data_IF_964312191049
#
_entry.id   IF_964312191049
#
_cell.length_a   1.000
_cell.length_b   1.000
_cell.length_c   1.000
_cell.angle_alpha   90.00
_cell.angle_beta   90.00
_cell.angle_gamma   90.00
#
_symmetry.space_group_name_H-M   'P 1'
#
loop_
_entity.id
_entity.type
_entity.pdbx_description
1 polymer ?
#
# COMPACT_ATOMS: atom_id res chain seq x y z
N UNK A 1 -8.54 -0.39 2.10
CA UNK A 1 -9.55 0.25 1.31
C UNK A 1 -9.69 -0.30 0.05
N UNK A 2 -10.27 -1.20 -0.41
CA UNK A 2 -10.08 -1.38 -1.80
C UNK A 2 -11.84 -0.88 -2.57
N UNK A 3 -11.72 -0.97 -3.76
CA UNK A 3 -12.25 0.62 -5.00
C UNK A 3 -12.32 1.78 -4.56
N UNK A 4 -11.18 2.44 -3.74
CA UNK A 4 -11.17 4.04 -3.71
C UNK A 4 -10.78 3.88 -5.31
N UNK A 5 -10.09 3.78 -5.75
CA UNK A 5 -9.72 3.97 -7.47
C UNK A 5 -8.14 4.24 -7.86
N UNK A 6 -7.78 3.78 -6.87
CA UNK A 6 -6.24 3.58 -6.98
C UNK A 6 -5.99 3.57 -8.19
N UNK A 7 -5.92 2.56 -8.77
CA UNK A 7 -5.30 2.05 -10.34
C UNK A 7 -5.76 3.00 -11.90
N UNK A 8 -6.97 3.20 -11.32
CA UNK A 8 -8.03 4.38 -12.52
C UNK A 8 -7.10 5.34 -12.22
N UNK A 9 -6.79 6.26 -11.04
CA UNK A 9 -6.28 7.56 -11.01
C UNK A 9 -4.77 7.21 -11.40
N UNK A 10 -3.95 6.62 -11.17
CA UNK A 10 -2.64 5.97 -11.75
C UNK A 10 -2.52 6.01 -13.29
N UNK A 11 -3.56 5.14 -13.74
CA UNK A 11 -3.46 5.28 -15.45
C UNK A 11 -3.57 6.67 -15.73
N UNK A 12 -5.02 7.01 -15.75
CA UNK A 12 -5.30 8.82 -15.81
C UNK A 12 -3.67 9.84 -15.92
N UNK A 13 -3.32 9.68 -14.89
CA UNK A 13 -1.80 10.35 -14.01
C UNK A 13 -0.58 9.94 -15.17
N UNK A 14 -0.84 8.97 -15.53
CA UNK A 14 0.23 8.11 -16.25
C UNK A 14 0.27 8.60 -18.06
N UNK A 15 -1.41 8.84 -18.33
CA UNK A 15 -1.21 9.05 -19.43
C UNK A 15 -1.12 10.39 -20.45
N UNK A 16 -0.21 11.21 -19.46
CA UNK A 16 0.23 12.25 -20.08
C UNK A 16 1.73 12.51 -19.69
N UNK A 17 1.67 11.28 -19.04
CA UNK A 17 4.06 11.33 -18.71
C UNK A 17 4.44 10.61 -19.67
N UNK A 18 6.15 11.16 -20.04
CA UNK A 18 6.50 9.67 -21.12
C UNK A 18 6.95 8.42 -20.28
N UNK A 19 6.24 7.01 -20.47
CA UNK A 19 6.89 6.30 -19.91
C UNK A 19 8.21 5.81 -19.49
N UNK A 20 9.00 6.69 -19.83
CA UNK A 20 10.25 6.38 -20.43
C UNK A 20 11.20 7.13 -18.63
N UNK A 21 10.25 8.10 -18.26
CA UNK A 21 10.61 9.16 -17.11
C UNK A 21 9.97 8.31 -15.83
N UNK A 22 9.15 7.41 -15.95
CA UNK A 22 8.06 6.70 -14.65
C UNK A 22 8.19 5.17 -14.63
N UNK A 23 8.09 5.12 -13.67
CA UNK A 23 7.42 3.38 -12.99
C UNK A 23 6.55 3.24 -11.97
N UNK A 24 5.87 2.06 -11.73
CA UNK A 24 4.82 1.77 -11.60
C UNK A 24 5.01 0.39 -10.79
N UNK A 25 4.72 0.41 -9.31
CA UNK A 25 5.25 -0.93 -8.64
C UNK A 25 3.91 -1.31 -7.31
N UNK A 26 3.37 -2.01 -8.20
CA UNK A 26 1.94 -2.35 -7.11
C UNK A 26 2.53 -3.22 -6.14
N UNK A 27 2.31 -3.33 -4.70
CA UNK A 27 2.76 -3.73 -3.82
C UNK A 27 1.42 -4.81 -3.30
N UNK A 28 1.51 -6.34 -3.19
CA UNK A 28 0.56 -7.03 -2.84
C UNK A 28 1.12 -7.95 -1.38
N UNK A 29 0.24 -8.63 -0.94
CA UNK A 29 0.89 -9.85 0.30
C UNK A 29 2.13 -10.36 -0.07
N UNK A 30 3.12 -10.04 0.73
CA UNK A 30 4.40 -10.02 1.14
C UNK A 30 5.14 -11.89 0.55
N UNK A 31 5.92 -11.96 -0.44
CA UNK A 31 6.27 -13.42 -0.94
C UNK A 31 7.43 -14.01 0.89
N UNK A 32 6.91 -14.88 0.70
CA UNK A 32 8.19 -15.71 1.62
C UNK A 32 9.28 -15.04 1.88
N UNK A 33 10.30 -15.28 0.79
CA UNK A 33 11.55 -13.90 0.57
C UNK A 33 11.37 -13.12 0.86
N UNK A 34 10.13 -12.24 0.95
CA UNK A 34 10.02 -10.71 1.43
C UNK A 34 10.08 -10.87 3.11
N UNK A 35 9.36 -11.65 3.62
CA UNK A 35 8.97 -11.75 4.85
C UNK A 35 10.17 -12.20 5.84
N UNK A 36 11.59 -13.15 4.98
CA UNK A 36 12.30 -12.95 5.56
C UNK A 36 13.39 -11.71 5.49
N UNK A 37 12.95 -10.87 5.54
CA UNK A 37 13.46 -9.37 5.85
C UNK A 37 12.96 -8.40 6.10
N UNK A 38 13.06 -7.49 6.51
CA UNK A 38 12.87 -5.92 7.14
C UNK A 38 11.47 -5.39 6.35
N UNK A 39 10.08 -5.09 6.90
CA UNK A 39 9.67 -4.76 5.87
C UNK A 39 9.46 -3.34 5.14
N UNK A 40 10.40 -2.56 5.16
CA UNK A 40 11.14 -1.57 4.37
C UNK A 40 11.99 -1.91 3.01
N UNK A 41 12.31 -3.36 3.23
CA UNK A 41 13.49 -3.78 2.06
C UNK A 41 12.93 -3.99 1.05
N UNK A 42 11.83 -4.26 0.35
CA UNK A 42 10.91 -5.03 -0.43
C UNK A 42 10.80 -3.37 -1.15
N UNK A 43 9.93 -2.54 -0.77
CA UNK A 43 9.82 -0.93 -1.31
C UNK A 43 10.98 -0.37 -1.42
N UNK A 44 12.08 -0.45 -0.58
CA UNK A 44 13.54 -0.07 -0.63
C UNK A 44 14.17 -0.12 -1.82
N UNK A 45 13.99 -1.60 -2.05
CA UNK A 45 14.02 -1.80 -3.77
C UNK A 45 13.85 -1.03 -4.71
N UNK A 46 12.52 -0.53 -4.55
CA UNK A 46 11.85 0.19 -6.06
C UNK A 46 11.82 1.30 -6.43
N UNK A 47 12.61 1.97 -4.98
CA UNK A 47 13.09 3.38 -5.04
C UNK A 47 13.21 3.91 -6.60
N UNK A 48 13.06 4.84 -6.85
CA UNK A 48 12.91 5.62 -7.92
C UNK A 48 14.36 6.08 -8.68
N UNK A 49 14.89 6.11 -9.37
CA UNK A 49 16.24 6.52 -9.47
C UNK A 49 16.21 7.95 -9.97
N UNK A 50 17.69 8.64 -9.93
CA UNK A 50 17.52 10.33 -9.89
C UNK A 50 17.07 10.87 -11.28
N UNK A 51 15.71 11.47 -11.46
CA UNK A 51 15.34 12.23 -12.68
C UNK A 51 13.85 11.14 -13.05
N UNK A 52 13.66 10.18 -12.14
CA UNK A 52 12.40 9.43 -12.48
C UNK A 52 11.70 9.42 -11.37
N UNK A 53 9.94 9.45 -12.21
CA UNK A 53 8.77 9.44 -10.93
C UNK A 53 8.80 7.68 -10.82
N UNK A 54 8.54 7.44 -9.41
CA UNK A 54 8.34 6.51 -8.62
C UNK A 54 6.68 6.56 -8.35
N UNK A 55 6.07 5.23 -8.75
CA UNK A 55 4.67 5.80 -8.22
C UNK A 55 4.86 4.26 -7.46
N UNK A 56 4.27 4.27 -6.27
CA UNK A 56 3.98 3.05 -5.36
C UNK A 56 2.30 2.88 -5.60
N UNK A 57 1.91 2.12 -5.64
CA UNK A 57 0.85 1.24 -5.89
C UNK A 57 -0.06 0.64 -4.88
N UNK A 58 -0.43 1.18 -3.47
CA UNK A 58 0.29 0.56 -2.34
C UNK A 58 1.90 0.90 -1.63
N UNK A 59 2.42 0.49 -0.69
CA UNK A 59 3.12 1.10 -0.08
C UNK A 59 3.83 0.65 1.33
N UNK A 60 4.74 0.92 1.82
CA UNK A 60 5.06 0.22 3.15
C UNK A 60 3.92 1.12 4.01
N UNK A 61 3.13 1.61 4.08
CA UNK A 61 2.24 2.20 4.55
C UNK A 61 1.18 0.76 4.78
N UNK A 62 0.91 0.10 4.05
CA UNK A 62 0.43 -1.26 4.27
C UNK A 62 0.89 -1.90 6.05
N UNK A 63 1.89 -1.62 6.26
CA UNK A 63 2.62 -2.29 7.64
C UNK A 63 2.09 -1.62 8.75
N UNK A 64 1.28 -0.24 8.64
CA UNK A 64 0.83 0.56 9.82
C UNK A 64 -0.83 0.54 9.51
N UNK A 65 -1.51 -0.47 8.21
CA UNK A 65 -2.80 -0.43 8.02
C UNK A 65 -3.18 -1.78 8.30
N UNK A 66 -3.01 -2.58 7.14
CA UNK A 66 -3.58 -3.70 6.86
C UNK A 66 -3.35 -4.69 8.08
N UNK A 67 -1.93 -4.52 7.92
CA UNK A 67 -0.63 -5.48 9.13
C UNK A 67 -1.15 -5.65 10.40
N UNK A 68 -2.08 -4.05 10.79
CA UNK A 68 -2.62 -3.23 12.20
C UNK A 68 -3.95 -4.02 12.23
N UNK A 69 -5.37 -4.45 11.06
CA UNK A 69 -6.17 -4.95 10.98
C UNK A 69 -6.34 -6.40 11.19
N UNK A 70 -4.98 -7.25 10.83
CA UNK A 70 -4.77 -8.16 10.39
C UNK A 70 -3.13 -8.58 11.41
N UNK A 71 -3.11 -8.83 12.50
CA UNK A 71 -1.76 -8.72 13.15
C UNK A 71 -1.22 -10.57 13.02
N UNK A 72 -1.63 -11.52 12.55
CA UNK A 72 -1.34 -12.87 12.21
C UNK A 72 0.08 -12.30 10.90
N UNK A 73 -0.33 -11.25 10.04
CA UNK A 73 0.87 -10.94 9.46
C UNK A 73 2.19 -10.28 10.28
N UNK A 74 1.99 -10.13 10.66
CA UNK A 74 3.08 -9.66 11.67
C UNK A 74 3.93 -10.65 12.66
N UNK A 75 3.24 -11.84 12.86
CA UNK A 75 3.13 -12.65 13.48
C UNK A 75 4.61 -13.49 12.11
N UNK A 76 3.43 -13.39 11.30
CA UNK A 76 4.50 -14.12 9.70
C UNK A 76 6.06 -13.45 9.48
N UNK A 77 5.79 -12.28 9.93
CA UNK A 77 7.02 -11.55 9.90
C UNK A 77 8.46 -11.51 10.92
N UNK A 78 7.90 -12.86 11.91
CA UNK A 78 8.78 -13.04 12.92
C UNK A 78 9.09 -11.99 14.30
N UNK A 79 7.62 -11.15 13.88
CA UNK A 79 7.79 -9.95 15.40
C UNK A 79 6.55 -10.74 16.03
N UNK A 80 7.05 -11.06 17.57
CA UNK A 80 6.23 -11.47 18.21
C UNK A 80 5.19 -10.68 18.93
N UNK A 81 3.42 -11.27 18.61
CA UNK A 81 2.20 -10.85 19.13
C UNK A 81 2.65 -10.00 20.43
N UNK A 82 3.24 -10.25 21.47
CA UNK A 82 3.27 -9.87 22.80
C UNK A 82 3.67 -8.47 22.61
N UNK A 83 4.77 -8.04 21.34
CA UNK A 83 5.25 -6.40 21.47
C UNK A 83 3.92 -5.73 21.01
N UNK A 84 2.87 -6.53 20.16
CA UNK A 84 1.39 -5.24 20.24
C UNK A 84 0.94 -5.32 21.10
N UNK A 85 0.99 -6.18 22.37
CA UNK A 85 -0.11 -5.84 22.92
C UNK A 85 0.22 -3.75 23.91
N UNK A 86 1.35 -3.47 24.04
CA UNK A 86 1.43 -2.16 24.31
C UNK A 86 1.46 -0.98 23.55
N UNK A 87 0.84 -1.43 22.07
CA UNK A 87 1.35 -0.57 20.90
C UNK A 87 2.65 0.03 20.02
N UNK A 88 3.54 -0.72 21.08
CA UNK A 88 4.97 0.04 21.03
C UNK A 88 5.73 -0.20 19.10
N UNK A 89 5.22 -1.38 18.77
CA UNK A 89 5.37 -1.80 17.36
C UNK A 89 5.30 -0.58 16.18
N UNK A 90 3.67 -0.38 16.47
CA UNK A 90 3.11 0.56 15.69
C UNK A 90 3.84 2.00 16.00
N UNK A 91 4.78 2.56 16.82
CA UNK A 91 5.20 3.52 17.19
C UNK A 91 6.49 3.57 16.80
N UNK A 92 6.76 2.22 16.78
CA UNK A 92 8.23 2.26 15.93
C UNK A 92 8.17 1.91 14.61
N UNK A 93 7.32 1.06 13.99
CA UNK A 93 7.22 1.32 12.66
C UNK A 93 6.75 2.45 11.85
N UNK A 94 6.03 3.40 12.66
CA UNK A 94 5.83 5.39 12.58
C UNK A 94 7.19 5.69 12.46
N UNK A 95 8.09 5.65 13.38
CA UNK A 95 9.93 6.15 13.32
C UNK A 95 10.22 5.42 12.47
N UNK A 96 10.79 4.27 12.12
CA UNK A 96 11.29 3.96 10.89
C UNK A 96 10.86 4.83 9.52
N UNK A 97 9.54 4.18 9.34
CA UNK A 97 9.13 4.94 8.26
C UNK A 97 9.40 6.48 7.99
N UNK A 98 9.59 7.01 8.73
CA UNK A 98 9.94 8.49 9.50
C UNK A 98 11.21 9.00 8.60
N UNK A 99 11.80 7.95 9.52
CA UNK A 99 13.40 7.61 9.00
C UNK A 99 13.69 7.54 7.55
N UNK A 100 13.36 6.80 7.14
CA UNK A 100 13.67 6.13 5.75
C UNK A 100 13.42 7.50 5.01
N UNK A 101 12.05 8.63 5.29
CA UNK A 101 11.00 9.18 4.69
C UNK A 101 11.78 11.47 4.54
N UNK A 102 12.63 10.93 6.06
CA UNK A 102 13.77 11.82 6.27
C UNK A 102 14.85 11.63 5.63
N UNK A 103 14.94 10.47 5.17
CA UNK A 103 16.61 10.01 4.36
C UNK A 103 16.75 10.23 2.91
N UNK A 104 15.59 9.61 2.61
CA UNK A 104 15.13 9.89 1.12
C UNK A 104 15.47 11.57 0.75
N UNK A 105 14.38 12.23 1.76
CA UNK A 105 14.28 13.73 1.44
C UNK A 105 15.41 14.29 1.48
N UNK A 106 16.21 14.07 2.44
CA UNK A 106 17.68 14.66 2.28
C UNK A 106 18.81 14.39 1.20
N UNK A 107 18.43 13.32 0.22
CA UNK A 107 18.74 13.20 -0.91
C UNK A 107 18.26 12.95 -1.98
N UNK A 108 17.32 13.98 -1.83
CA UNK A 108 16.39 14.70 -2.92
C UNK A 108 15.87 13.97 -3.75
N UNK A 109 15.02 13.03 -2.72
CA UNK A 109 13.74 12.31 -3.22
C UNK A 109 12.72 12.77 -2.94
N UNK A 110 11.21 13.53 -4.01
CA UNK A 110 10.49 14.19 -3.38
C UNK A 110 9.16 13.43 -3.13
N UNK A 111 9.08 13.28 -1.64
CA UNK A 111 7.91 12.37 -2.16
C UNK A 111 6.73 13.27 -1.25
N UNK A 112 5.62 12.33 -2.15
CA UNK A 112 4.15 12.43 -2.28
C UNK A 112 3.52 11.73 -2.26
N UNK A 113 2.59 12.06 -0.76
CA UNK A 113 1.57 11.04 -0.36
C UNK A 113 0.15 10.96 -0.56
N UNK A 114 -0.75 10.52 -1.22
CA UNK A 114 -2.23 10.79 -1.54
C UNK A 114 -3.05 9.56 -1.01
N UNK A 115 -3.75 9.81 0.09
CA UNK A 115 -4.45 9.10 0.74
C UNK A 115 -6.33 9.11 0.05
N UNK A 116 -6.45 8.38 -0.88
CA UNK A 116 -7.92 8.69 -1.48
C UNK A 116 -9.08 8.21 -0.75
N UNK A 117 -8.95 9.44 0.08
CA UNK A 117 -10.67 9.07 1.08
C UNK A 117 -12.16 8.56 0.55
N UNK A 118 -12.66 7.56 0.81
CA UNK A 118 -13.90 7.42 0.43
C UNK A 118 -14.58 6.52 1.13
N UNK A 119 -16.23 7.21 1.29
CA UNK A 119 -16.90 7.12 2.17
C UNK A 119 -17.57 5.71 2.21
N UNK A 120 -17.66 5.19 3.01
CA UNK A 120 -18.46 3.33 3.44
C UNK A 120 -19.38 3.77 2.09
N UNK A 121 -20.44 4.74 1.74
CA UNK A 121 -21.69 4.71 1.14
C UNK A 121 -20.87 4.35 -0.43
N UNK A 122 -20.23 5.66 -0.38
CA UNK A 122 -19.56 5.28 -1.99
C UNK A 122 -18.90 4.17 -2.63
N UNK A 123 -18.15 3.69 -1.00
CA UNK A 123 -17.61 1.94 -1.49
C UNK A 123 -18.74 0.88 -1.99
N UNK A 124 -19.90 1.01 -1.25
CA UNK A 124 -20.61 0.36 -1.70
C UNK A 124 -21.50 0.36 -2.98
N UNK A 125 -21.50 1.60 -3.55
CA UNK A 125 -21.97 1.78 -4.92
C UNK A 125 -21.12 1.43 -5.94
N UNK A 126 -20.13 1.25 -5.60
CA UNK A 126 -19.30 0.46 -6.27
C UNK A 126 -19.31 -0.75 -6.25
N UNK A 127 -19.39 -1.25 -4.64
CA UNK A 127 -18.98 -3.24 -5.14
C UNK A 127 -20.00 -3.44 -5.91
N UNK A 128 -21.14 -2.86 -5.60
CA UNK A 128 -23.24 -3.28 -6.16
C UNK A 128 -22.39 -2.96 -7.83
N UNK A 129 -21.70 -1.83 -8.62
CA UNK A 129 -21.55 -1.90 -9.47
C UNK A 129 -20.75 -2.73 -10.22
N UNK A 130 -19.57 -3.33 -9.63
CA UNK A 130 -19.15 -4.33 -10.29
C UNK A 130 -19.45 -5.37 -10.57
N UNK A 131 -20.58 -5.86 -9.72
CA UNK A 131 -20.74 -7.12 -9.72
C UNK A 131 -21.96 -7.33 -10.75
N UNK A 132 -22.59 -6.24 -10.70
CA UNK A 132 -23.42 -5.86 -12.16
C UNK A 132 -22.62 -5.56 -13.25
N UNK A 133 -21.70 -5.51 -13.28
CA UNK A 133 -21.03 -5.39 -14.35
C UNK A 133 -19.99 -6.60 -15.15
N UNK A 134 -20.24 -7.16 -16.11
CA UNK A 134 -19.78 -8.79 -15.87
C UNK A 134 -18.40 -8.12 -16.81
N UNK A 135 -17.71 -7.70 -17.27
CA UNK A 135 -16.43 -6.98 -17.40
C UNK A 135 -15.57 -7.00 -16.59
N UNK A 136 -16.11 -6.45 -15.47
CA UNK A 136 -15.50 -6.06 -14.24
C UNK A 136 -15.49 -7.03 -13.10
N UNK A 137 -16.10 -8.32 -13.10
CA UNK A 137 -16.82 -9.27 -11.94
C UNK A 137 -15.35 -9.85 -11.55
N UNK A 138 -14.68 -10.13 -12.54
CA UNK A 138 -13.32 -10.70 -12.13
C UNK A 138 -11.92 -9.73 -11.74
N UNK A 139 -12.86 -8.69 -11.14
CA UNK A 139 -11.88 -7.61 -9.86
C UNK A 139 -12.48 -7.82 -9.18
N UNK A 140 -13.39 -8.19 -8.41
CA UNK A 140 -14.07 -8.72 -6.50
C UNK A 140 -13.49 -9.88 -6.18
N UNK A 141 -13.15 -9.57 -5.22
CA UNK A 141 -12.97 -10.87 -4.31
C UNK A 141 -14.12 -10.83 -3.42
N UNK A 142 -14.37 -11.71 -2.91
CA UNK A 142 -14.99 -11.82 -1.60
C UNK A 142 -14.53 -11.43 -0.24
N UNK A 143 -12.83 -11.08 -0.22
CA UNK A 143 -11.75 -10.89 1.13
C UNK A 143 -12.09 -8.79 0.80
N UNK A 144 -12.33 -8.47 -0.50
CA UNK A 144 -12.37 -7.18 -0.71
C UNK A 144 -13.97 -6.75 0.71
N UNK A 145 -14.62 -7.70 0.92
CA UNK A 145 -15.85 -7.71 1.24
C UNK A 145 -15.55 -7.75 3.34
N UNK A 146 -14.87 -8.96 3.52
CA UNK A 146 -14.17 -9.02 4.54
C UNK A 146 -13.60 -8.12 5.07
N UNK A 147 -12.82 -7.45 4.17
CA UNK A 147 -12.17 -5.88 4.53
C UNK A 147 -13.55 -4.84 5.08
N UNK A 148 -14.54 -4.74 4.96
CA UNK A 148 -15.34 -3.68 4.68
C UNK A 148 -15.97 -3.98 6.18
N UNK A 149 -15.59 -4.64 7.07
CA UNK A 149 -16.80 -5.05 8.20
C UNK A 149 -15.69 -4.24 9.52
N UNK A 150 -14.51 -4.16 8.77
CA UNK A 150 -13.06 -3.53 9.56
C UNK A 150 -13.33 -1.77 10.06
#
# INVERSE_FOLDING_TARGET
MDTAGKDSAIKHVMSGVNPQGCQVHSFKHPTVTELERDFLWRTARFLPERGQIGIFNRSYYEEVLIVRVHPEILESEGVQSGQTIDGQVWHDRFHSINELERHLARNNTRIIKIFLHLSKDEQRKRFLARIDQPDKSWKFSADDIAEREY
#
